data_IF_676577816597
#
_entry.id   IF_676577816597
#
_cell.length_a   1.000
_cell.length_b   1.000
_cell.length_c   1.000
_cell.angle_alpha   90.00
_cell.angle_beta   90.00
_cell.angle_gamma   90.00
#
_symmetry.space_group_name_H-M   'P 1'
#
loop_
_entity.id
_entity.type
_entity.pdbx_description
1 polymer ?
#
# COMPACT_ATOMS: atom_id res chain seq x y z
N UNK A 1 -13.48 -11.67 69.78
CA UNK A 1 -13.02 -10.79 68.99
C UNK A 1 -12.60 -11.63 67.71
N UNK A 2 -13.77 -12.10 66.90
CA UNK A 2 -13.45 -13.31 66.11
C UNK A 2 -13.20 -12.80 64.41
N UNK A 3 -12.58 -13.35 63.84
CA UNK A 3 -12.37 -13.62 62.28
C UNK A 3 -13.36 -13.46 60.87
N UNK A 4 -13.16 -12.94 60.38
CA UNK A 4 -13.75 -13.38 58.69
C UNK A 4 -14.96 -12.76 58.27
N UNK A 5 -15.59 -12.68 56.67
CA UNK A 5 -14.98 -12.15 56.13
C UNK A 5 -15.90 -11.06 54.99
N UNK A 6 -15.52 -10.31 54.29
CA UNK A 6 -16.34 -9.95 52.88
C UNK A 6 -15.70 -9.54 51.97
N UNK A 7 -15.51 -11.07 50.74
CA UNK A 7 -15.56 -10.30 49.34
C UNK A 7 -16.40 -9.40 48.45
N UNK A 8 -15.56 -8.54 47.90
CA UNK A 8 -16.27 -8.18 46.75
C UNK A 8 -15.60 -8.64 45.42
N UNK A 9 -16.36 -9.02 44.58
CA UNK A 9 -15.63 -9.42 43.28
C UNK A 9 -15.99 -8.16 41.97
N UNK A 10 -15.10 -7.50 41.09
CA UNK A 10 -14.78 -6.92 40.30
C UNK A 10 -13.77 -7.55 39.45
N UNK A 11 -13.79 -8.19 38.39
CA UNK A 11 -13.84 -7.99 37.02
C UNK A 11 -12.79 -7.38 36.10
N UNK A 12 -12.37 -8.17 34.90
CA UNK A 12 -11.28 -7.70 34.83
C UNK A 12 -11.50 -6.14 33.22
N UNK A 13 -11.56 -4.85 34.27
CA UNK A 13 -11.43 -3.51 33.26
C UNK A 13 -10.00 -2.91 33.58
N UNK A 14 -8.92 -3.63 33.36
CA UNK A 14 -7.81 -2.73 33.63
C UNK A 14 -6.70 -3.07 32.43
N UNK A 15 -6.78 -2.63 31.42
CA UNK A 15 -5.77 -2.67 30.28
C UNK A 15 -6.08 -1.68 28.82
N UNK A 16 -6.31 -0.39 29.48
CA UNK A 16 -6.40 0.44 28.54
C UNK A 16 -5.40 2.23 28.95
N UNK A 17 -5.07 2.48 30.06
CA UNK A 17 -4.58 3.87 30.62
C UNK A 17 -2.65 3.24 31.39
N UNK A 18 -2.18 3.57 30.34
CA UNK A 18 -1.13 3.54 30.66
C UNK A 18 -0.28 4.72 29.28
N UNK A 19 -0.54 6.05 29.40
CA UNK A 19 0.28 7.16 29.01
C UNK A 19 -0.13 8.41 29.33
N UNK A 20 -0.52 8.98 30.98
CA UNK A 20 -0.61 9.96 31.28
C UNK A 20 -0.27 10.20 32.91
N UNK A 21 0.50 9.44 33.48
CA UNK A 21 1.48 9.77 34.45
C UNK A 21 2.82 9.52 34.27
N UNK A 22 3.49 10.21 33.54
CA UNK A 22 5.24 10.12 33.76
C UNK A 22 5.72 11.78 33.62
N UNK A 23 4.69 12.97 33.63
CA UNK A 23 5.99 14.17 33.27
C UNK A 23 5.24 15.34 34.12
N UNK A 24 5.84 14.89 35.47
CA UNK A 24 5.63 15.83 35.93
C UNK A 24 6.94 15.90 37.13
N UNK A 25 7.88 15.66 37.04
CA UNK A 25 8.88 15.62 38.15
C UNK A 25 10.40 15.84 37.66
N UNK A 26 10.60 15.87 35.96
CA UNK A 26 12.05 16.37 35.62
C UNK A 26 11.68 17.50 34.38
N UNK A 27 11.95 18.97 35.20
CA UNK A 27 12.34 20.19 34.22
C UNK A 27 13.06 19.80 33.40
N UNK A 28 12.45 19.28 31.90
CA UNK A 28 13.31 19.42 30.77
C UNK A 28 12.65 19.76 29.69
N UNK A 29 12.21 21.28 29.49
CA UNK A 29 12.06 21.67 28.04
C UNK A 29 12.47 20.84 26.74
N UNK A 30 12.26 20.65 26.18
CA UNK A 30 12.63 20.01 24.67
C UNK A 30 12.17 18.49 24.34
N UNK A 31 11.21 18.36 23.93
CA UNK A 31 10.47 17.69 23.05
C UNK A 31 9.78 18.25 21.63
N UNK A 32 10.62 18.88 20.73
CA UNK A 32 9.91 19.31 19.39
C UNK A 32 10.15 18.24 18.28
N UNK A 33 9.25 18.80 17.74
CA UNK A 33 8.07 17.77 17.18
C UNK A 33 8.55 17.25 15.19
N UNK A 34 8.59 16.31 14.71
CA UNK A 34 8.95 16.06 13.81
C UNK A 34 8.55 17.36 12.55
N UNK A 35 9.94 18.02 12.14
CA UNK A 35 10.03 19.26 10.79
C UNK A 35 9.62 17.61 9.21
N UNK A 36 8.90 18.33 8.57
CA UNK A 36 8.56 18.16 7.42
C UNK A 36 9.41 19.73 6.98
N UNK A 37 10.62 19.43 6.51
CA UNK A 37 10.92 20.60 5.92
C UNK A 37 10.95 20.91 4.72
N UNK A 38 10.56 21.71 4.48
CA UNK A 38 9.79 22.00 2.66
C UNK A 38 11.37 21.52 1.78
N UNK A 39 11.33 21.38 0.67
CA UNK A 39 12.18 21.00 -0.46
C UNK A 39 11.82 22.65 -0.75
N UNK A 40 13.23 23.49 -0.66
CA UNK A 40 13.60 24.78 -1.08
C UNK A 40 13.39 24.60 -2.74
N UNK A 41 12.92 25.68 -3.18
CA UNK A 41 12.89 26.02 -4.59
C UNK A 41 14.55 25.87 -5.53
N UNK A 42 14.60 24.93 -6.06
CA UNK A 42 16.19 25.31 -6.85
C UNK A 42 15.94 26.89 -7.76
N UNK A 43 16.00 27.45 -7.14
CA UNK A 43 16.00 28.93 -8.19
C UNK A 43 16.72 28.28 -9.05
N UNK A 44 16.46 28.58 -10.78
CA UNK A 44 16.51 29.32 -12.11
C UNK A 44 18.55 29.44 -11.75
N UNK A 45 19.33 28.06 -11.95
CA UNK A 45 20.59 28.46 -12.41
C UNK A 45 20.96 28.40 -13.71
N UNK A 46 21.28 29.32 -14.40
CA UNK A 46 22.05 29.80 -15.75
C UNK A 46 22.29 28.61 -15.86
N UNK A 47 21.98 27.43 -16.95
CA UNK A 47 22.90 26.77 -18.16
C UNK A 47 23.37 27.42 -19.07
N UNK A 48 25.12 28.32 -18.73
CA UNK A 48 26.02 28.46 -19.28
C UNK A 48 26.10 26.66 -20.30
N UNK A 49 25.49 27.87 -22.05
CA UNK A 49 25.76 27.11 -22.74
C UNK A 49 27.35 27.17 -23.25
N UNK A 50 28.16 26.37 -23.22
CA UNK A 50 29.40 26.40 -24.21
C UNK A 50 30.20 24.63 -24.44
N UNK A 51 30.13 24.62 -25.57
CA UNK A 51 31.08 23.20 -25.96
C UNK A 51 30.18 21.68 -25.80
N UNK A 52 29.22 21.66 -26.34
CA UNK A 52 29.54 19.97 -27.38
C UNK A 52 30.31 20.15 -28.04
N UNK A 53 31.33 18.82 -27.67
CA UNK A 53 31.96 18.26 -28.69
C UNK A 53 31.45 16.92 -29.13
N UNK A 54 31.40 17.17 -30.85
CA UNK A 54 30.73 16.32 -31.33
C UNK A 54 31.84 14.71 -31.58
N UNK A 55 31.33 13.79 -30.94
CA UNK A 55 31.86 12.68 -31.15
C UNK A 55 31.39 11.52 -32.16
N UNK A 56 32.22 11.57 -33.97
CA UNK A 56 31.18 10.89 -34.96
C UNK A 56 31.29 9.57 -34.95
N UNK A 57 30.14 8.99 -35.20
CA UNK A 57 29.73 8.14 -35.20
C UNK A 57 30.10 6.97 -36.47
N UNK A 58 30.73 5.97 -36.78
CA UNK A 58 31.20 5.04 -37.95
C UNK A 58 29.60 4.78 -38.80
N UNK A 59 29.90 5.16 -39.88
CA UNK A 59 29.26 4.91 -41.49
C UNK A 59 29.19 3.20 -41.23
N UNK A 60 28.30 2.88 -41.59
CA UNK A 60 27.80 1.18 -42.20
C UNK A 60 26.68 1.26 -42.99
N UNK A 61 27.20 1.35 -44.24
CA UNK A 61 26.02 1.40 -45.53
C UNK A 61 25.50 -0.20 -46.11
N UNK A 62 24.58 -0.03 -46.63
CA UNK A 62 23.95 -0.87 -47.04
C UNK A 62 24.25 -1.88 -48.21
N UNK A 63 23.92 -3.30 -48.19
CA UNK A 63 23.18 -3.59 -49.67
C UNK A 63 22.29 -5.29 -49.30
N UNK A 64 21.47 -5.67 -50.02
CA UNK A 64 21.08 -6.50 -50.62
C UNK A 64 20.95 -8.17 -49.75
N UNK A 65 19.84 -8.96 -50.36
CA UNK A 65 18.51 -8.99 -51.23
C UNK A 65 17.56 -9.97 -50.63
N UNK A 66 16.57 -10.04 -51.07
CA UNK A 66 15.22 -10.72 -50.43
C UNK A 66 15.27 -12.44 -50.80
N UNK A 67 15.18 -12.92 -50.20
CA UNK A 67 14.84 -14.44 -50.82
C UNK A 67 13.47 -15.58 -50.80
N UNK A 68 12.77 -15.19 -51.69
CA UNK A 68 11.41 -16.41 -52.58
C UNK A 68 11.68 -17.60 -51.62
N UNK A 69 10.44 -18.09 -51.00
CA UNK A 69 10.57 -19.72 -51.11
C UNK A 69 9.11 -19.95 -51.11
N UNK A 70 8.57 -20.23 -52.11
CA UNK A 70 7.46 -21.67 -52.33
C UNK A 70 6.78 -22.18 -50.82
N UNK A 71 5.55 -22.37 -51.45
CA UNK A 71 4.17 -22.77 -51.07
C UNK A 71 4.03 -24.05 -51.52
N UNK A 72 4.25 -24.91 -50.43
CA UNK A 72 3.45 -25.98 -50.62
C UNK A 72 2.02 -26.54 -50.03
N UNK A 73 1.59 -27.31 -49.99
CA UNK A 73 -0.28 -27.75 -49.21
C UNK A 73 0.14 -28.37 -48.19
N UNK A 74 0.00 -27.73 -47.09
CA UNK A 74 -0.64 -28.36 -45.50
C UNK A 74 -1.57 -29.69 -45.67
N UNK A 75 -1.41 -30.78 -45.63
CA UNK A 75 -2.37 -31.66 -45.38
C UNK A 75 -2.86 -32.07 -43.87
N UNK A 76 -3.89 -31.43 -43.55
CA UNK A 76 -4.78 -31.68 -42.32
C UNK A 76 -4.48 -32.74 -41.69
N UNK A 77 -4.17 -32.64 -39.98
CA UNK A 77 -4.00 -33.95 -39.49
C UNK A 77 -5.37 -34.29 -38.46
N UNK A 78 -5.67 -35.28 -38.39
CA UNK A 78 -7.02 -36.04 -38.32
C UNK A 78 -6.93 -35.35 -36.73
N UNK A 79 -8.13 -35.02 -36.92
CA UNK A 79 -8.89 -35.10 -35.70
C UNK A 79 -9.24 -35.73 -34.54
N UNK A 80 -8.57 -35.66 -33.17
CA UNK A 80 -8.47 -36.52 -32.13
C UNK A 80 -10.03 -37.13 -32.02
N UNK A 81 -10.05 -37.85 -31.36
CA UNK A 81 -11.41 -38.27 -31.01
C UNK A 81 -12.11 -37.30 -29.37
N UNK A 82 -13.37 -36.69 -30.00
CA UNK A 82 -14.09 -36.06 -28.62
C UNK A 82 -14.25 -36.62 -27.60
N UNK A 83 -13.10 -37.20 -26.58
CA UNK A 83 -13.38 -37.59 -25.17
C UNK A 83 -14.14 -36.58 -24.46
N UNK A 84 -15.86 -36.81 -24.66
CA UNK A 84 -16.69 -36.06 -23.83
C UNK A 84 -16.46 -35.81 -21.83
N UNK A 85 -15.49 -35.12 -21.96
CA UNK A 85 -15.34 -34.83 -20.30
C UNK A 85 -17.14 -34.09 -19.74
N UNK A 86 -16.98 -35.17 -18.91
CA UNK A 86 -18.28 -34.79 -17.86
C UNK A 86 -18.08 -33.60 -16.85
N UNK A 87 -18.03 -32.41 -17.49
CA UNK A 87 -18.29 -31.22 -16.56
C UNK A 87 -18.98 -31.28 -14.99
N UNK A 88 -19.29 -31.90 -14.94
CA UNK A 88 -20.74 -32.29 -13.91
C UNK A 88 -20.21 -31.71 -12.14
N UNK A 89 -19.43 -31.25 -12.17
CA UNK A 89 -18.81 -30.64 -11.07
C UNK A 89 -18.51 -28.77 -10.64
N UNK A 90 -18.91 -28.45 -11.48
CA UNK A 90 -18.38 -27.07 -11.32
C UNK A 90 -19.45 -25.73 -11.19
N UNK A 91 -21.01 -26.37 -10.69
CA UNK A 91 -22.35 -25.84 -10.46
C UNK A 91 -22.33 -25.33 -9.55
N UNK A 92 -21.30 -25.64 -8.17
CA UNK A 92 -21.69 -25.02 -6.82
C UNK A 92 -20.66 -24.02 -6.38
N UNK A 93 -19.81 -24.07 -6.67
CA UNK A 93 -18.50 -22.61 -6.31
C UNK A 93 -19.55 -21.40 -5.75
N UNK A 94 -19.18 -20.92 -5.34
CA UNK A 94 -20.13 -19.78 -4.60
C UNK A 94 -19.08 -18.61 -5.64
N UNK A 95 -20.83 -17.35 -5.89
CA UNK A 95 -19.76 -16.58 -6.98
C UNK A 95 -18.54 -15.59 -6.95
N UNK A 96 -17.85 -15.06 -7.49
CA UNK A 96 -16.84 -14.22 -6.65
C UNK A 96 -17.64 -12.88 -6.79
N UNK A 97 -17.00 -12.29 -5.60
CA UNK A 97 -17.46 -10.69 -5.24
C UNK A 97 -17.61 -10.05 -6.99
N UNK A 98 -18.71 -9.11 -7.03
CA UNK A 98 -19.53 -8.45 -7.81
C UNK A 98 -18.36 -7.31 -8.41
N UNK A 99 -17.76 -6.73 -9.37
CA UNK A 99 -17.05 -5.73 -9.79
C UNK A 99 -17.53 -4.36 -9.45
N UNK A 100 -16.45 -4.49 -8.36
CA UNK A 100 -16.80 -2.75 -7.46
C UNK A 100 -14.95 -2.18 -7.36
N UNK A 101 -14.79 -0.64 -7.72
CA UNK A 101 -13.70 -0.35 -7.45
C UNK A 101 -13.57 0.42 -6.52
N UNK A 102 -14.48 0.79 -5.48
CA UNK A 102 -15.05 1.78 -4.30
C UNK A 102 -13.90 0.76 -3.27
N UNK A 103 -13.48 1.72 -2.03
CA UNK A 103 -13.03 1.59 -1.31
C UNK A 103 -12.93 2.93 -0.04
N UNK A 104 -12.42 2.04 0.95
CA UNK A 104 -11.69 3.33 2.10
C UNK A 104 -10.57 2.70 2.91
N UNK A 105 -9.61 3.38 3.48
CA UNK A 105 -8.40 3.07 4.14
C UNK A 105 -8.66 3.51 5.73
N UNK A 106 -8.76 1.98 6.92
CA UNK A 106 -9.19 2.50 8.33
C UNK A 106 -7.22 2.31 8.65
N UNK A 107 -7.62 3.38 9.73
CA UNK A 107 -6.02 3.46 10.68
C UNK A 107 -5.74 2.03 11.17
N UNK A 108 -6.61 1.68 11.40
CA UNK A 108 -6.56 0.14 12.34
C UNK A 108 -7.21 -1.06 11.55
N UNK A 109 -6.97 -2.31 12.54
CA UNK A 109 -7.73 -3.74 12.17
C UNK A 109 -9.02 -3.74 11.68
N UNK A 110 -10.05 -2.31 12.24
CA UNK A 110 -11.38 -1.78 11.61
C UNK A 110 -12.72 -3.08 12.81
N UNK A 111 -12.86 -1.99 13.42
CA UNK A 111 -14.54 -2.26 14.33
C UNK A 111 -15.66 -2.79 13.63
N UNK A 112 -16.59 -3.35 14.47
CA UNK A 112 -18.25 -3.01 13.58
C UNK A 112 -18.82 -1.76 13.14
N UNK A 113 -18.09 -0.35 13.96
CA UNK A 113 -18.41 0.40 13.44
C UNK A 113 -18.27 1.09 12.42
N UNK A 114 -16.62 1.21 11.60
CA UNK A 114 -16.23 2.04 10.70
C UNK A 114 -16.15 0.46 9.46
N UNK A 115 -16.61 -0.48 9.91
CA UNK A 115 -17.14 -1.09 8.82
C UNK A 115 -18.56 -1.32 8.14
N UNK A 116 -19.24 -0.81 9.06
CA UNK A 116 -20.88 -0.38 8.67
C UNK A 116 -20.77 0.89 7.62
N UNK A 117 -19.86 1.95 8.33
CA UNK A 117 -19.60 3.16 7.75
C UNK A 117 -18.70 2.87 6.27
N UNK A 118 -17.94 1.70 6.05
CA UNK A 118 -17.05 1.50 5.16
C UNK A 118 -18.20 0.71 3.90
N UNK A 119 -19.09 0.07 4.43
CA UNK A 119 -20.04 -0.89 3.71
C UNK A 119 -21.10 0.00 3.02
N UNK A 120 -21.69 1.04 3.87
CA UNK A 120 -22.26 2.32 3.42
C UNK A 120 -21.63 2.56 2.12
N UNK A 121 -20.20 3.47 2.26
CA UNK A 121 -19.52 4.10 1.86
C UNK A 121 -19.41 2.73 0.04
N UNK A 122 -18.90 1.84 0.35
CA UNK A 122 -18.08 1.13 -0.64
C UNK A 122 -19.14 0.16 -1.44
N UNK A 123 -20.06 -0.17 -0.61
CA UNK A 123 -21.03 -1.47 -1.34
C UNK A 123 -20.63 -2.52 -1.35
N UNK A 124 -21.62 -3.55 -1.61
CA UNK A 124 -20.89 -4.94 -1.96
C UNK A 124 -20.04 -5.03 -2.87
N UNK A 125 -19.18 -5.86 -2.80
CA UNK A 125 -17.84 -6.13 -3.37
C UNK A 125 -16.94 -5.40 -3.58
N UNK A 126 -17.27 -3.97 -2.81
CA UNK A 126 -15.98 -2.77 -2.14
C UNK A 126 -15.18 -3.45 -1.34
N UNK A 127 -13.75 -2.41 -1.33
CA UNK A 127 -12.99 -3.14 -1.08
C UNK A 127 -12.48 -2.13 0.46
N UNK A 128 -11.96 -3.02 1.92
CA UNK A 128 -11.54 -1.94 2.77
C UNK A 128 -9.83 -2.37 3.13
N UNK A 129 -9.50 -1.53 3.34
CA UNK A 129 -7.82 -1.71 3.82
C UNK A 129 -7.78 -1.21 5.26
N UNK A 130 -7.21 -2.87 6.01
CA UNK A 130 -7.56 -2.95 7.30
C UNK A 130 -5.68 -3.09 7.67
N UNK A 131 -5.41 -2.25 8.94
CA UNK A 131 -4.09 -2.75 9.26
C UNK A 131 -4.09 -3.69 10.87
N UNK A 132 -3.19 -4.76 10.16
CA UNK A 132 -2.53 -5.27 11.00
C UNK A 132 -1.31 -4.74 11.49
N UNK A 133 -0.70 -4.37 13.22
CA UNK A 133 0.54 -3.74 13.37
C UNK A 133 0.69 -5.16 14.33
N UNK A 134 2.17 -5.11 14.22
CA UNK A 134 2.55 -6.23 15.21
C UNK A 134 3.10 -7.35 15.48
N UNK A 135 3.20 -7.57 14.10
CA UNK A 135 3.71 -8.74 13.38
C UNK A 135 4.78 -8.98 13.04
N UNK A 136 6.14 -9.33 14.09
CA UNK A 136 7.29 -10.11 14.27
C UNK A 136 7.40 -11.41 13.95
N UNK A 137 8.51 -11.61 13.52
CA UNK A 137 9.43 -12.78 13.41
C UNK A 137 8.81 -14.23 14.25
N UNK A 138 8.35 -13.73 16.04
CA UNK A 138 7.93 -15.04 16.69
C UNK A 138 6.47 -14.49 17.01
N UNK A 139 5.59 -14.06 15.66
CA UNK A 139 4.21 -13.76 16.22
C UNK A 139 3.86 -15.11 15.90
N UNK A 140 2.80 -16.04 16.62
CA UNK A 140 2.23 -17.08 16.34
C UNK A 140 1.26 -17.56 15.33
N UNK A 141 0.43 -16.72 14.89
CA UNK A 141 -0.50 -16.54 14.48
C UNK A 141 -1.38 -15.23 14.41
N UNK A 142 -2.73 -14.93 13.94
CA UNK A 142 -3.70 -13.68 13.66
C UNK A 142 -4.13 -13.68 15.35
N UNK A 143 -3.73 -12.20 15.91
CA UNK A 143 -4.49 -11.83 16.95
C UNK A 143 -6.51 -11.92 16.46
N UNK A 144 -7.25 -12.31 17.91
CA UNK A 144 -8.22 -12.63 17.76
C UNK A 144 -9.28 -11.65 17.09
N UNK A 145 -8.77 -10.15 17.57
CA UNK A 145 -8.94 -9.12 16.90
C UNK A 145 -9.75 -9.21 15.07
N UNK A 146 -8.14 -9.68 14.74
CA UNK A 146 -8.14 -9.31 13.41
C UNK A 146 -8.74 -10.75 12.54
N UNK A 147 -9.28 -11.88 13.40
CA UNK A 147 -9.96 -12.72 13.14
C UNK A 147 -11.54 -12.24 13.02
N UNK A 148 -11.45 -11.19 13.81
CA UNK A 148 -13.13 -10.51 14.24
C UNK A 148 -13.10 -9.72 13.13
N UNK A 149 -12.13 -8.95 12.38
CA UNK A 149 -12.44 -7.82 11.75
C UNK A 149 -12.59 -8.38 10.91
N UNK A 150 -11.77 -9.46 10.02
CA UNK A 150 -11.89 -9.99 8.21
C UNK A 150 -13.30 -10.34 8.61
N UNK A 151 -13.92 -11.28 9.36
CA UNK A 151 -15.39 -11.37 9.35
C UNK A 151 -16.43 -11.22 9.08
N UNK A 152 -15.80 -9.36 10.06
CA UNK A 152 -17.36 -8.60 10.24
C UNK A 152 -17.06 -8.14 8.94
N UNK A 153 -15.96 -7.55 8.10
CA UNK A 153 -15.60 -7.36 6.47
C UNK A 153 -16.90 -7.80 5.50
N UNK A 154 -16.27 -9.31 5.99
CA UNK A 154 -16.96 -10.78 4.59
C UNK A 154 -18.34 -10.56 4.98
N UNK A 155 -19.31 -10.20 6.16
CA UNK A 155 -20.31 -10.20 6.56
C UNK A 155 -20.89 -8.93 6.02
N UNK A 156 -20.30 -7.81 5.46
CA UNK A 156 -20.42 -7.18 4.68
C UNK A 156 -20.70 -6.69 3.11
N UNK A 157 -20.17 -8.09 2.95
CA UNK A 157 -19.81 -8.12 1.18
C UNK A 157 -18.52 -7.49 1.02
N UNK A 158 -17.59 -7.02 1.56
CA UNK A 158 -16.54 -6.01 1.78
C UNK A 158 -15.37 -7.36 1.15
N UNK A 159 -14.37 -6.60 0.36
CA UNK A 159 -13.38 -7.29 0.31
C UNK A 159 -11.90 -6.97 0.80
N UNK A 160 -11.47 -7.67 1.72
CA UNK A 160 -10.17 -6.85 2.92
C UNK A 160 -8.85 -6.66 1.99
N UNK A 161 -8.39 -5.58 2.02
CA UNK A 161 -6.60 -5.37 1.82
C UNK A 161 -6.40 -4.94 2.54
N UNK A 162 -5.24 -5.99 3.49
CA UNK A 162 -4.66 -6.44 4.97
C UNK A 162 -3.43 -5.86 4.58
N UNK A 163 -2.82 -4.49 5.29
CA UNK A 163 -1.56 -3.94 5.50
C UNK A 163 -0.83 -4.58 6.58
N UNK A 164 0.37 -5.57 6.42
CA UNK A 164 0.45 -6.53 7.47
C UNK A 164 2.21 -5.53 7.64
N UNK A 165 2.48 -5.24 8.99
CA UNK A 165 3.36 -4.39 9.29
C UNK A 165 3.94 -4.41 10.70
N UNK A 166 4.80 -3.86 11.04
CA UNK A 166 5.45 -4.38 12.65
C UNK A 166 4.35 -3.48 13.68
N UNK A 167 5.18 -3.51 15.09
CA UNK A 167 4.32 -2.75 16.03
C UNK A 167 3.95 -1.36 16.00
N UNK A 168 3.11 -0.77 16.10
CA UNK A 168 2.98 0.47 15.58
C UNK A 168 4.25 1.38 16.57
N UNK A 169 4.53 2.37 15.94
CA UNK A 169 5.62 3.22 16.27
C UNK A 169 7.09 2.06 16.27
N UNK A 170 6.97 0.59 16.27
CA UNK A 170 8.44 0.31 15.73
C UNK A 170 8.28 -0.01 14.65
N UNK A 171 9.09 1.02 13.96
CA UNK A 171 10.44 0.92 12.47
C UNK A 171 10.99 0.26 12.25
N UNK A 172 11.94 -0.97 13.23
CA UNK A 172 13.17 -1.29 13.42
C UNK A 172 12.20 -2.85 12.33
N UNK A 173 11.55 -3.07 11.45
CA UNK A 173 11.40 -4.00 10.16
C UNK A 173 12.88 -4.60 10.23
N UNK A 174 13.89 -3.97 9.92
CA UNK A 174 14.76 -4.51 9.39
C UNK A 174 15.53 -5.43 10.13
N UNK A 175 15.48 -5.19 11.21
CA UNK A 175 16.09 -6.12 12.43
C UNK A 175 15.45 -7.26 12.70
N UNK A 176 14.32 -7.31 11.88
CA UNK A 176 13.95 -9.11 11.81
C UNK A 176 14.47 -9.75 10.53
N UNK A 177 15.44 -9.62 9.92
CA UNK A 177 16.00 -10.04 8.69
C UNK A 177 16.70 -11.64 9.56
N UNK A 178 16.56 -12.76 8.90
CA UNK A 178 17.40 -13.66 9.50
C UNK A 178 18.85 -13.33 9.76
N UNK A 179 19.83 -13.53 11.13
CA UNK A 179 20.98 -13.61 11.45
C UNK A 179 21.81 -14.01 10.19
N UNK A 180 22.63 -12.91 10.39
CA UNK A 180 24.02 -13.33 9.19
C UNK A 180 23.40 -12.91 7.49
N UNK A 181 22.16 -12.41 7.26
CA UNK A 181 21.77 -12.13 6.21
C UNK A 181 21.73 -10.81 5.64
N UNK A 182 22.63 -9.48 6.25
CA UNK A 182 22.52 -8.38 6.26
C UNK A 182 21.44 -7.69 5.81
N UNK A 183 20.68 -8.04 6.19
CA UNK A 183 18.98 -7.52 5.33
C UNK A 183 18.78 -8.03 4.38
N UNK A 184 18.91 -9.23 3.58
CA UNK A 184 18.42 -9.62 2.59
C UNK A 184 17.66 -11.35 2.49
N UNK A 185 17.45 -11.40 3.52
CA UNK A 185 16.59 -12.30 4.15
C UNK A 185 15.62 -12.28 5.63
N UNK A 186 14.32 -12.64 5.38
CA UNK A 186 13.48 -12.89 5.76
C UNK A 186 12.49 -13.63 6.65
N UNK A 187 13.06 -15.10 6.45
CA UNK A 187 12.16 -16.35 6.30
C UNK A 187 11.97 -16.73 7.35
N UNK A 188 12.25 -16.00 8.64
CA UNK A 188 11.55 -16.39 9.82
C UNK A 188 10.28 -15.32 9.93
N UNK A 189 10.44 -14.29 9.59
CA UNK A 189 9.51 -13.51 9.44
C UNK A 189 8.21 -13.45 8.55
N UNK A 190 8.51 -14.31 7.18
CA UNK A 190 7.76 -14.70 6.13
C UNK A 190 6.74 -15.46 6.60
N UNK A 191 7.38 -16.63 7.65
CA UNK A 191 6.88 -17.48 8.14
C UNK A 191 5.67 -16.98 9.32
N UNK A 192 6.23 -16.23 10.06
CA UNK A 192 5.00 -15.05 10.76
C UNK A 192 4.22 -14.65 9.73
N UNK A 193 4.23 -14.14 8.60
CA UNK A 193 3.05 -13.68 7.49
C UNK A 193 2.33 -14.77 7.28
N UNK A 194 2.96 -15.72 6.62
CA UNK A 194 1.95 -17.06 6.73
C UNK A 194 1.26 -17.53 7.74
N UNK A 195 1.78 -17.69 8.60
CA UNK A 195 1.03 -18.24 10.23
C UNK A 195 -0.47 -17.16 10.71
N UNK A 196 0.33 -15.81 10.46
CA UNK A 196 -1.36 -14.64 10.34
C UNK A 196 -2.15 -15.11 9.37
N UNK A 197 -1.98 -15.28 8.32
CA UNK A 197 -2.81 -15.26 6.84
C UNK A 197 -3.49 -16.66 7.18
N UNK A 198 -2.96 -17.60 7.23
CA UNK A 198 -3.49 -19.42 7.65
C UNK A 198 -4.20 -18.93 8.60
N UNK A 199 -4.57 -18.22 9.26
CA UNK A 199 -5.55 -18.28 10.64
C UNK A 199 -6.31 -17.47 10.33
N UNK A 200 -6.60 -16.44 8.89
CA UNK A 200 -7.86 -15.86 9.22
C UNK A 200 -9.20 -16.45 8.34
N UNK A 201 -9.70 -16.23 9.18
CA UNK A 201 -11.00 -16.18 8.50
C UNK A 201 -11.46 -16.41 7.01
N UNK A 202 -11.27 -17.24 5.65
CA UNK A 202 -11.54 -16.68 4.18
C UNK A 202 -12.81 -17.02 3.81
N UNK A 203 -13.56 -16.40 2.94
CA UNK A 203 -14.62 -16.61 2.65
C UNK A 203 -14.73 -17.15 1.22
N UNK A 204 -15.21 -18.18 0.89
CA UNK A 204 -15.17 -18.98 -0.65
C UNK A 204 -15.52 -18.25 -1.51
N UNK A 205 -14.48 -18.24 -2.92
CA UNK A 205 -14.76 -17.54 -4.25
C UNK A 205 -14.71 -15.88 -4.20
N UNK A 206 -14.20 -15.83 -2.77
CA UNK A 206 -12.90 -13.86 -2.01
C UNK A 206 -12.09 -13.61 -1.88
N UNK A 207 -11.18 -12.95 -2.84
CA UNK A 207 -9.63 -12.76 -2.38
C UNK A 207 -9.94 -12.10 -1.14
N UNK A 208 -8.67 -12.15 -0.58
CA UNK A 208 -8.09 -11.18 0.43
C UNK A 208 -6.37 -10.66 -0.12
N UNK A 209 -6.45 -9.38 0.08
CA UNK A 209 -5.50 -8.88 -0.57
C UNK A 209 -4.06 -8.71 0.87
N UNK A 210 -3.04 -8.93 0.70
CA UNK A 210 -2.34 -9.17 1.66
C UNK A 210 -1.29 -7.95 1.15
N UNK A 211 -0.95 -6.68 1.73
CA UNK A 211 -0.05 -5.34 1.63
C UNK A 211 1.27 -5.79 2.41
N UNK A 212 2.45 -6.10 1.73
CA UNK A 212 3.58 -6.07 2.48
C UNK A 212 3.84 -4.81 3.23
N UNK A 213 4.14 -4.38 4.18
CA UNK A 213 4.68 -3.03 4.88
C UNK A 213 3.95 -1.95 4.68
N UNK A 214 4.81 -1.01 5.08
CA UNK A 214 4.16 0.79 4.51
C UNK A 214 5.24 1.47 4.07
N UNK A 215 5.55 2.15 3.28
CA UNK A 215 5.91 3.03 2.46
C UNK A 215 7.99 2.57 2.84
N UNK A 216 8.16 1.68 2.70
CA UNK A 216 9.37 1.70 3.31
C UNK A 216 10.52 2.67 2.60
N UNK A 217 10.30 3.42 1.39
CA UNK A 217 10.99 4.34 1.05
C UNK A 217 10.97 5.22 1.87
N UNK A 218 10.53 5.82 3.02
CA UNK A 218 10.46 6.53 4.19
C UNK A 218 11.52 6.12 5.31
N UNK A 219 12.37 7.09 5.45
CA UNK A 219 13.41 6.74 6.58
C UNK A 219 12.37 6.26 8.28
N UNK A 220 11.19 7.02 8.24
CA UNK A 220 10.71 6.43 9.57
C UNK A 220 9.91 5.38 9.09
N UNK A 221 9.37 4.39 7.93
CA UNK A 221 9.24 2.88 8.14
C UNK A 221 10.25 2.11 8.02
N UNK A 222 11.26 2.34 7.72
CA UNK A 222 12.93 1.59 7.48
C UNK A 222 13.75 2.31 8.00
N UNK A 223 13.77 1.73 9.61
CA UNK A 223 14.73 2.17 10.24
C UNK A 223 16.28 1.30 10.10
N UNK A 224 17.05 2.22 10.12
CA UNK A 224 18.65 1.39 10.41
C UNK A 224 19.15 1.44 11.87
N UNK A 225 19.34 0.39 12.60
CA UNK A 225 19.67 0.32 14.32
C UNK A 225 21.60 0.95 13.97
N UNK A 226 22.06 2.59 14.68
CA UNK A 226 23.03 2.85 15.22
C UNK A 226 23.96 2.04 15.07
N UNK A 227 24.80 2.10 14.62
CA UNK A 227 26.60 0.90 13.99
C UNK A 227 26.29 -0.13 13.43
N UNK A 228 24.84 -0.36 12.66
CA UNK A 228 24.93 -1.57 12.38
C UNK A 228 24.78 -1.08 10.42
N UNK A 229 25.18 -0.17 10.01
CA UNK A 229 25.88 0.03 8.49
C UNK A 229 27.01 1.69 8.77
N UNK A 230 27.66 1.13 8.07
CA UNK A 230 28.93 2.27 7.87
C UNK A 230 28.42 3.95 8.03
N UNK A 231 29.05 4.30 8.71
CA UNK A 231 28.85 6.18 9.03
C UNK A 231 27.44 6.42 9.55
N UNK A 232 27.00 5.42 9.96
CA UNK A 232 25.51 4.73 10.43
C UNK A 232 24.18 6.31 9.76
N UNK A 233 24.71 5.67 8.09
CA UNK A 233 23.57 6.45 7.36
C UNK A 233 23.44 5.40 5.89
N UNK A 234 22.44 4.49 5.98
CA UNK A 234 21.25 4.00 4.93
C UNK A 234 20.98 4.93 3.78
N UNK A 235 21.37 4.33 2.52
CA UNK A 235 21.23 4.60 1.56
C UNK A 235 19.69 4.00 0.73
N UNK A 236 19.06 4.76 0.13
CA UNK A 236 18.04 3.95 -0.60
C UNK A 236 18.53 2.86 -1.17
N UNK A 237 19.16 2.61 -1.52
CA UNK A 237 19.89 1.40 -2.66
C UNK A 237 19.74 0.37 -1.55
N UNK A 238 20.71 0.22 -0.40
CA UNK A 238 20.29 -0.47 0.38
C UNK A 238 18.90 -1.10 0.83
N UNK A 239 18.61 -0.02 1.33
CA UNK A 239 16.49 -0.08 1.65
C UNK A 239 15.75 -0.84 0.70
N UNK A 240 16.10 -0.38 -0.63
CA UNK A 240 15.52 -1.44 -1.94
C UNK A 240 15.69 -2.22 -1.78
N UNK A 241 16.61 -2.87 -1.68
CA UNK A 241 17.35 -4.33 -1.77
C UNK A 241 16.72 -5.34 -0.32
N UNK A 242 16.65 -4.26 0.62
CA UNK A 242 16.07 -5.61 1.96
C UNK A 242 15.10 -5.42 1.68
N UNK A 243 14.18 -4.33 1.82
CA UNK A 243 12.77 -4.62 1.28
C UNK A 243 12.60 -5.56 0.19
N UNK A 244 12.81 -5.38 -1.17
CA UNK A 244 12.82 -6.33 -1.92
C UNK A 244 13.07 -8.04 -1.58
N UNK A 245 14.12 -8.31 -0.58
CA UNK A 245 14.23 -9.58 -0.01
C UNK A 245 12.83 -9.68 0.66
N UNK A 246 12.46 -8.75 1.95
CA UNK A 246 11.36 -8.63 2.60
C UNK A 246 10.26 -9.22 1.24
N UNK A 247 9.90 -8.87 0.46
CA UNK A 247 8.61 -8.61 -0.34
C UNK A 247 8.60 -9.99 -0.94
N UNK A 248 9.74 -10.44 -1.42
CA UNK A 248 10.44 -11.95 -2.09
C UNK A 248 10.18 -13.29 -1.05
N UNK A 249 10.45 -13.34 -0.01
CA UNK A 249 10.17 -14.21 1.04
C UNK A 249 8.97 -14.34 1.28
N UNK A 250 8.10 -12.91 1.82
CA UNK A 250 7.00 -12.93 2.36
C UNK A 250 6.11 -13.74 1.16
N UNK A 251 6.10 -13.05 0.02
CA UNK A 251 5.35 -13.43 -1.20
C UNK A 251 4.99 -14.90 -1.25
N UNK A 252 6.73 -15.90 -1.09
CA UNK A 252 6.99 -16.97 -1.66
C UNK A 252 6.05 -17.73 -0.04
N UNK A 253 6.03 -17.44 0.81
CA UNK A 253 5.82 -17.70 1.70
C UNK A 253 3.73 -17.91 1.83
N UNK A 254 3.37 -17.11 1.43
CA UNK A 254 2.23 -16.49 1.27
C UNK A 254 1.87 -17.99 0.38
N UNK A 255 1.97 -17.82 -1.06
CA UNK A 255 1.67 -18.73 -2.23
C UNK A 255 2.32 -19.76 -1.77
N UNK A 256 3.07 -20.49 -1.20
CA UNK A 256 3.25 -21.67 -0.28
C UNK A 256 2.02 -22.00 0.56
N UNK A 257 1.12 -21.68 0.69
CA UNK A 257 -0.25 -21.79 1.16
C UNK A 257 -1.03 -22.55 0.40
N UNK A 258 -0.97 -22.32 -0.73
CA UNK A 258 -1.40 -23.23 -2.12
C UNK A 258 -2.84 -22.59 -2.16
N UNK A 259 -3.75 -21.50 -1.57
CA UNK A 259 -5.13 -21.10 -2.10
C UNK A 259 -5.07 -19.65 -2.53
N UNK A 260 -5.87 -19.99 -3.73
CA UNK A 260 -5.57 -18.56 -4.52
C UNK A 260 -6.60 -17.65 -4.02
N UNK A 261 -7.13 -17.50 -2.89
CA UNK A 261 -7.50 -16.46 -2.40
C UNK A 261 -6.49 -15.24 -1.90
N UNK A 262 -5.42 -15.93 -1.60
CA UNK A 262 -4.73 -15.28 -0.84
C UNK A 262 -3.76 -14.67 -1.79
N UNK A 263 -3.80 -13.13 -1.81
CA UNK A 263 -3.53 -12.40 -3.27
C UNK A 263 -1.78 -11.17 -2.74
N UNK A 264 -0.93 -11.14 -2.77
CA UNK A 264 0.06 -10.54 -2.05
C UNK A 264 0.22 -9.30 -3.21
N UNK A 265 0.23 -8.11 -2.42
CA UNK A 265 0.81 -6.39 -2.95
C UNK A 265 2.18 -6.04 -2.28
N UNK A 266 2.92 -5.41 -2.96
CA UNK A 266 3.72 -4.66 -2.22
C UNK A 266 3.46 -3.74 -1.55
N UNK A 267 3.97 -3.26 -0.59
CA UNK A 267 3.81 -2.11 0.21
C UNK A 267 3.38 -0.90 -0.61
N UNK A 268 2.59 -0.16 -0.82
CA UNK A 268 2.27 1.47 -1.12
C UNK A 268 3.74 1.93 -0.77
N UNK A 269 4.66 2.79 -1.90
CA UNK A 269 6.04 3.51 -2.00
C UNK A 269 5.53 5.08 -2.11
N UNK A 270 5.99 5.84 -0.85
CA UNK A 270 5.62 7.48 -1.09
C UNK A 270 6.20 7.51 -2.34
N UNK A 271 5.26 8.84 -3.07
CA UNK A 271 5.60 9.13 -4.46
C UNK A 271 6.80 9.46 -4.54
N UNK A 272 7.39 10.56 -3.56
CA UNK A 272 8.81 10.90 -2.80
C UNK A 272 9.47 10.24 -1.52
N UNK A 273 10.63 9.87 -1.62
CA UNK A 273 11.56 8.88 -1.00
C UNK A 273 12.86 9.87 -0.33
N UNK A 274 13.45 9.20 0.60
CA UNK A 274 14.52 9.85 0.98
C UNK A 274 15.92 8.78 0.50
N UNK A 275 16.78 9.69 -0.26
CA UNK A 275 18.09 9.20 -0.84
C UNK A 275 18.93 8.17 0.30
N UNK A 276 18.76 9.09 1.38
CA UNK A 276 19.56 8.22 2.37
C UNK A 276 19.08 8.55 3.88
N UNK A 277 18.71 7.81 4.83
CA UNK A 277 18.68 7.88 6.47
C UNK A 277 19.45 7.84 7.74
N UNK A 278 19.47 8.46 8.32
CA UNK A 278 20.25 8.48 9.55
C UNK A 278 19.53 7.30 10.27
N UNK A 279 20.67 6.14 11.15
CA UNK A 279 20.14 5.02 11.93
C UNK A 279 19.84 6.05 13.23
N UNK A 280 19.09 5.36 13.65
CA UNK A 280 18.13 5.91 14.67
C UNK A 280 16.92 6.68 14.41
N UNK A 281 16.61 6.81 13.00
CA UNK A 281 15.69 7.80 12.29
C UNK A 281 15.43 9.02 12.64
N UNK A 282 16.40 9.69 13.04
CA UNK A 282 16.42 11.71 13.26
C UNK A 282 16.88 12.27 11.85
N UNK A 283 17.31 11.76 11.41
CA UNK A 283 17.81 12.63 9.88
C UNK A 283 17.63 11.98 8.30
N UNK A 284 17.41 12.91 7.74
CA UNK A 284 17.23 11.93 6.36
C UNK A 284 17.96 13.25 5.15
N UNK A 285 17.79 12.41 3.76
CA UNK A 285 18.64 13.61 2.80
C UNK A 285 17.49 13.03 2.18
N UNK A 286 16.05 14.05 0.96
CA UNK A 286 15.61 13.72 -0.10
C UNK A 286 16.29 13.73 -1.29
N UNK A 287 15.56 12.60 -1.81
CA UNK A 287 15.66 12.76 -3.29
C UNK A 287 15.82 11.91 -4.28
N UNK A 288 14.87 11.05 -4.36
CA UNK A 288 14.80 9.83 -5.07
C UNK A 288 12.58 9.85 -5.14
N UNK A 289 12.73 9.02 -6.19
CA UNK A 289 11.14 8.63 -6.24
C UNK A 289 10.83 7.34 -5.64
N UNK A 290 9.81 7.12 -5.91
CA UNK A 290 9.07 5.25 -5.66
C UNK A 290 9.59 5.12 -7.24
N UNK A 291 9.69 5.28 -8.25
CA UNK A 291 10.27 5.09 -9.60
C UNK A 291 11.93 4.42 -9.72
N UNK A 292 12.16 5.09 -8.67
CA UNK A 292 13.99 5.12 -8.61
C UNK A 292 13.84 3.90 -7.41
N UNK A 293 13.39 3.98 -6.47
CA UNK A 293 13.66 3.12 -5.69
C UNK A 293 12.76 1.29 -6.52
N UNK A 294 11.89 1.73 -6.90
CA UNK A 294 11.13 0.06 -7.86
C UNK A 294 12.61 -0.33 -8.50
N UNK A 295 13.33 0.14 -9.42
CA UNK A 295 14.19 0.46 -10.42
C UNK A 295 14.86 -0.64 -9.69
N UNK A 296 15.88 -0.12 -8.70
CA UNK A 296 16.77 -0.55 -7.39
C UNK A 296 16.14 -1.70 -7.14
N UNK A 297 14.81 -2.26 -6.36
CA UNK A 297 13.96 -3.08 -5.64
C UNK A 297 14.64 -4.57 -6.41
N UNK A 298 14.62 -4.27 -8.19
CA UNK A 298 14.56 -4.96 -9.27
C UNK A 298 16.11 -4.76 -10.06
N UNK A 299 17.26 -4.67 -9.69
CA UNK A 299 18.38 -4.59 -10.23
C UNK A 299 18.64 -5.80 -9.84
N UNK A 300 19.78 -6.09 -10.65
CA UNK A 300 20.57 -7.19 -11.01
C UNK A 300 21.70 -7.34 -10.14
N UNK A 301 22.12 -5.65 -9.23
CA UNK A 301 22.69 -5.09 -8.78
C UNK A 301 22.90 -5.21 -6.92
N UNK A 302 21.98 -6.14 -7.22
CA UNK A 302 21.56 -6.81 -5.27
C UNK A 302 20.39 -6.80 -5.10
N UNK A 303 19.11 -6.50 -5.72
CA UNK A 303 18.08 -6.52 -6.23
C UNK A 303 17.52 -7.70 -6.16
N UNK A 304 16.09 -8.03 -6.29
CA UNK A 304 15.62 -9.30 -6.79
C UNK A 304 14.64 -8.84 -8.19
N UNK A 305 15.40 -9.23 -9.49
CA UNK A 305 15.25 -9.16 -10.71
C UNK A 305 13.93 -9.73 -10.73
N UNK A 306 13.20 -11.28 -10.13
CA UNK A 306 12.29 -11.83 -11.04
C UNK A 306 10.69 -11.36 -9.40
N UNK A 307 10.97 -10.45 -8.85
CA UNK A 307 10.11 -10.19 -7.82
C UNK A 307 8.77 -9.61 -8.28
N UNK A 308 8.56 -8.62 -9.38
CA UNK A 308 7.16 -8.68 -10.61
C UNK A 308 6.65 -9.78 -10.83
N UNK A 309 7.28 -10.73 -11.01
CA UNK A 309 6.72 -11.94 -10.91
C UNK A 309 5.69 -12.93 -9.57
N UNK A 310 6.10 -12.30 -8.97
CA UNK A 310 5.54 -12.63 -7.08
C UNK A 310 4.15 -12.01 -7.01
N UNK A 311 4.06 -10.59 -7.59
CA UNK A 311 3.18 -9.95 -7.11
C UNK A 311 1.67 -10.41 -7.65
N UNK A 312 0.65 -10.75 -7.26
CA UNK A 312 -0.70 -10.61 -8.10
C UNK A 312 -1.40 -9.44 -8.36
N UNK A 313 -1.12 -8.53 -7.70
CA UNK A 313 -1.50 -6.91 -7.96
C UNK A 313 -0.12 -5.83 -7.28
N UNK A 314 -0.29 -4.52 -7.78
CA UNK A 314 0.53 -3.33 -7.35
C UNK A 314 -0.06 -2.33 -6.50
N UNK A 315 0.06 -2.23 -5.53
CA UNK A 315 0.21 -0.92 -4.57
C UNK A 315 0.28 -0.15 -4.83
N UNK A 316 -0.30 1.33 -5.21
CA UNK A 316 0.41 2.54 -4.89
C UNK A 316 -0.05 3.57 -4.53
N UNK A 317 0.53 4.68 -3.50
CA UNK A 317 0.05 5.99 -2.95
C UNK A 317 0.03 6.84 -3.81
N UNK A 318 -0.55 7.16 -4.78
CA UNK A 318 -0.77 7.90 -5.76
C UNK A 318 -1.83 9.27 -5.37
N UNK A 319 -0.97 9.84 -4.58
CA UNK A 319 -1.44 11.42 -4.23
C UNK A 319 -1.49 12.17 -4.66
N UNK A 320 -2.84 13.63 -5.02
CA UNK A 320 -2.58 14.74 -5.72
C UNK A 320 -1.22 15.49 -5.70
N UNK A 321 -0.74 15.73 -6.79
CA UNK A 321 0.39 16.26 -6.54
C UNK A 321 0.60 16.98 -8.15
N UNK A 322 1.35 18.01 -7.94
CA UNK A 322 1.90 19.16 -9.13
C UNK A 322 2.84 18.18 -10.21
N UNK A 323 3.59 17.30 -9.49
CA UNK A 323 5.26 16.58 -10.40
C UNK A 323 5.13 14.90 -9.89
N UNK A 324 6.26 14.34 -10.24
CA UNK A 324 6.07 12.98 -9.71
C UNK A 324 7.12 12.78 -8.60
N UNK A 325 6.64 12.70 -7.51
CA UNK A 325 6.98 12.65 -6.13
C UNK A 325 7.17 13.84 -5.37
N UNK A 326 6.57 15.11 -6.09
CA UNK A 326 6.77 16.13 -5.46
C UNK A 326 5.71 17.19 -5.29
N UNK A 327 5.52 17.69 -5.34
CA UNK A 327 4.24 19.30 -4.86
C UNK A 327 3.04 18.51 -4.59
N UNK A 328 2.82 18.26 -3.24
CA UNK A 328 1.56 17.72 -2.86
C UNK A 328 0.60 18.13 -2.47
N UNK A 329 -0.90 18.26 -2.36
CA UNK A 329 -1.52 18.69 -1.64
C UNK A 329 -2.22 19.51 -2.72
N UNK A 330 -2.04 19.72 -3.81
CA UNK A 330 -2.61 20.88 -4.84
C UNK A 330 -4.19 21.04 -5.28
N UNK A 331 -4.42 21.94 -5.79
CA UNK A 331 -6.09 21.62 -6.26
C UNK A 331 -6.03 21.12 -7.47
N UNK A 332 -7.53 20.63 -7.84
CA UNK A 332 -7.58 19.53 -8.52
C UNK A 332 -7.06 19.32 -10.26
N UNK A 333 -7.02 20.69 -10.71
CA UNK A 333 -6.36 21.28 -12.02
C UNK A 333 -4.77 21.11 -12.39
N UNK A 334 -4.24 21.24 -10.77
CA UNK A 334 -2.72 21.19 -10.73
C UNK A 334 -2.48 19.03 -10.40
N UNK A 335 -3.30 18.87 -9.64
CA UNK A 335 -2.77 16.87 -9.44
C UNK A 335 -2.69 15.90 -10.42
N UNK A 336 -3.10 16.28 -11.74
CA UNK A 336 -3.21 15.23 -12.84
C UNK A 336 -1.90 14.54 -12.66
N UNK A 337 -0.56 14.63 -12.51
CA UNK A 337 0.52 14.04 -12.48
C UNK A 337 0.80 13.18 -11.67
N UNK A 338 0.41 13.44 -10.08
CA UNK A 338 0.22 12.91 -9.15
C UNK A 338 -0.72 11.50 -8.85
N UNK A 339 -1.70 12.15 -9.51
CA UNK A 339 -3.16 11.05 -9.63
C UNK A 339 -3.20 9.83 -10.09
N UNK A 340 -1.81 9.97 -11.31
CA UNK A 340 -1.15 9.17 -12.59
C UNK A 340 -0.29 8.00 -12.02
N UNK A 341 0.39 8.67 -11.03
CA UNK A 341 2.09 8.16 -10.83
C UNK A 341 2.23 6.51 -10.90
N UNK A 342 1.04 6.31 -10.81
CA UNK A 342 0.86 4.36 -10.21
C UNK A 342 1.24 4.11 -11.85
N UNK A 343 0.92 4.64 -12.94
CA UNK A 343 1.44 4.70 -14.64
C UNK A 343 2.86 4.07 -15.02
N UNK A 344 3.64 5.50 -13.98
CA UNK A 344 5.26 5.31 -14.14
C UNK A 344 5.61 4.25 -13.28
N UNK A 345 4.85 3.96 -11.98
CA UNK A 345 5.00 2.82 -10.98
C UNK A 345 5.30 1.40 -12.11
N UNK A 346 4.39 1.48 -12.48
CA UNK A 346 3.99 -0.04 -13.45
C UNK A 346 5.12 -0.53 -14.34
N UNK A 347 5.01 1.04 -15.17
CA UNK A 347 6.11 1.14 -16.29
C UNK A 347 7.49 0.35 -15.58
N UNK A 348 7.90 0.84 -14.39
CA UNK A 348 9.53 0.94 -13.50
C UNK A 348 9.15 -0.60 -13.41
N UNK A 349 7.59 -1.31 -13.03
CA UNK A 349 7.85 -2.71 -12.71
C UNK A 349 7.91 -3.53 -13.67
N UNK A 350 8.16 -3.13 -14.57
CA UNK A 350 7.58 -4.36 -16.20
C UNK A 350 6.96 -4.71 -16.19
N UNK A 351 5.51 -4.97 -15.60
CA UNK A 351 4.01 -5.40 -15.45
C UNK A 351 3.24 -4.68 -15.46
N UNK A 352 2.70 -4.40 -16.76
CA UNK A 352 1.70 -3.72 -16.87
C UNK A 352 -0.24 -4.04 -17.00
N UNK A 353 0.23 -5.57 -16.51
CA UNK A 353 -1.10 -6.77 -16.29
C UNK A 353 -1.35 -6.55 -15.11
N UNK A 354 -0.94 -6.47 -14.30
CA UNK A 354 -1.15 -6.25 -12.29
C UNK A 354 -2.16 -5.60 -12.40
N UNK A 355 -3.36 -5.96 -11.32
CA UNK A 355 -4.46 -4.97 -10.99
C UNK A 355 -3.65 -4.10 -10.25
N UNK A 356 -3.85 -3.05 -10.26
CA UNK A 356 -3.79 -1.67 -9.13
C UNK A 356 -4.88 -1.29 -8.41
N UNK A 357 -4.06 -1.04 -7.13
CA UNK A 357 -4.79 -1.00 -6.00
C UNK A 357 -4.03 0.56 -5.11
N UNK A 358 -4.60 1.33 -5.42
CA UNK A 358 -4.67 2.64 -5.07
C UNK A 358 -4.79 2.49 -2.98
N UNK A 359 -3.66 2.18 -2.63
CA UNK A 359 -4.25 1.64 -1.38
C UNK A 359 -3.73 2.90 -0.44
N UNK A 360 -3.52 4.10 -0.79
CA UNK A 360 -3.57 5.36 -0.07
C UNK A 360 -3.76 6.49 -1.11
N UNK A 361 -4.64 7.56 -0.86
CA UNK A 361 -4.55 8.44 -1.80
C UNK A 361 -5.71 9.32 -1.15
N UNK A 362 -6.05 11.19 -2.00
CA UNK A 362 -6.88 11.52 -1.51
C UNK A 362 -6.12 13.12 -1.30
N UNK A 363 -7.02 14.21 -0.78
CA UNK A 363 -6.75 14.86 -0.63
C UNK A 363 -7.23 15.27 0.95
N UNK A 364 -6.51 16.69 1.63
CA UNK A 364 -6.71 16.96 2.71
C UNK A 364 -6.99 18.55 3.67
N UNK A 365 -7.55 18.87 3.97
CA UNK A 365 -8.13 20.27 4.27
C UNK A 365 -7.21 20.93 4.60
N UNK A 366 -6.77 22.27 5.09
CA UNK A 366 -6.13 23.08 5.65
C UNK A 366 -5.95 23.12 7.39
N UNK A 367 -4.89 22.94 7.50
CA UNK A 367 -4.32 22.24 9.10
C UNK A 367 -3.53 22.21 8.94
N UNK A 368 -2.69 21.75 10.18
CA UNK A 368 -1.32 21.43 10.58
C UNK A 368 -0.57 20.40 9.61
N UNK A 369 -1.13 19.54 8.76
CA UNK A 369 -0.39 18.66 8.45
C UNK A 369 -0.16 19.06 6.44
N UNK A 370 -1.39 19.36 6.21
CA UNK A 370 -1.61 20.57 4.47
C UNK A 370 -1.34 21.73 4.08
N UNK A 371 -0.92 22.89 5.56
CA UNK A 371 -0.68 23.86 5.47
C UNK A 371 -1.57 24.94 4.78
N UNK A 372 -1.42 25.73 3.62
CA UNK A 372 -2.59 26.59 3.43
C UNK A 372 -3.11 26.06 1.91
N UNK A 373 -2.42 24.87 1.48
CA UNK A 373 -2.63 24.16 0.34
C UNK A 373 -4.25 23.55 0.03
N UNK A 374 -4.51 23.10 1.19
CA UNK A 374 -5.62 22.16 1.24
C UNK A 374 -6.95 22.94 0.97
N UNK A 375 -7.54 22.26 0.06
CA UNK A 375 -9.29 22.19 -0.14
C UNK A 375 -10.07 22.96 1.04
N UNK A 376 -11.30 23.64 1.19
CA UNK A 376 -12.07 23.38 1.75
C UNK A 376 -12.74 21.81 1.63
N UNK A 377 -13.74 21.55 2.77
CA UNK A 377 -14.36 19.91 2.72
C UNK A 377 -14.96 20.08 1.42
N UNK A 378 -16.15 21.13 0.79
CA UNK A 378 -16.71 20.86 -0.21
C UNK A 378 -15.73 20.84 -1.47
N UNK A 379 -14.19 21.90 -1.66
CA UNK A 379 -13.62 21.52 -2.91
C UNK A 379 -12.64 19.98 -2.60
N UNK A 380 -12.35 19.20 -1.70
CA UNK A 380 -11.22 18.39 -1.39
C UNK A 380 -12.70 16.82 -2.18
N UNK A 381 -14.30 17.53 -1.72
CA UNK A 381 -15.22 16.23 -2.05
C UNK A 381 -15.17 16.20 -3.48
N UNK A 382 -15.43 17.36 -4.11
CA UNK A 382 -15.44 17.59 -5.42
C UNK A 382 -14.61 17.30 -6.27
N UNK A 383 -12.78 17.58 -5.73
CA UNK A 383 -11.71 17.39 -6.64
C UNK A 383 -11.43 15.37 -6.46
N UNK A 384 -12.12 15.45 -5.26
CA UNK A 384 -12.18 13.25 -5.10
C UNK A 384 -13.08 12.83 -6.30
N UNK A 385 -14.41 13.82 -6.19
CA UNK A 385 -14.87 12.88 -7.53
C UNK A 385 -14.85 13.11 -8.81
N UNK A 386 -13.96 13.88 -9.01
CA UNK A 386 -13.60 14.32 -10.29
C UNK A 386 -12.11 13.37 -10.78
N UNK A 387 -11.15 13.12 -9.33
CA UNK A 387 -10.47 12.44 -10.15
C UNK A 387 -11.09 10.51 -9.78
N UNK A 388 -11.91 10.25 -9.32
CA UNK A 388 -12.86 9.09 -9.37
C UNK A 388 -13.28 9.07 -11.14
N UNK A 389 -13.98 9.73 -11.50
CA UNK A 389 -14.77 10.23 -12.69
C UNK A 389 -13.41 10.30 -14.36
N UNK A 390 -12.36 10.64 -13.59
CA UNK A 390 -11.64 11.41 -14.73
C UNK A 390 -10.56 10.41 -14.75
N UNK A 391 -9.87 9.88 -14.50
CA UNK A 391 -8.74 9.10 -13.69
C UNK A 391 -8.70 8.09 -13.21
N UNK A 392 -9.79 7.30 -12.61
CA UNK A 392 -9.76 6.17 -11.44
C UNK A 392 -10.68 5.23 -12.02
N UNK A 393 -11.92 5.21 -12.18
CA UNK A 393 -12.97 4.34 -12.73
C UNK A 393 -12.61 4.07 -14.32
N UNK A 394 -12.20 4.89 -14.83
CA UNK A 394 -12.32 4.37 -15.84
C UNK A 394 -11.03 3.92 -16.76
N UNK A 395 -10.03 3.68 -15.53
CA UNK A 395 -8.79 3.24 -15.78
C UNK A 395 -8.64 1.74 -16.24
N UNK A 396 -7.81 1.16 -16.81
CA UNK A 396 -7.96 -0.68 -17.10
C UNK A 396 -7.49 -1.22 -16.07
N UNK A 397 -6.39 -0.59 -15.72
CA UNK A 397 -5.45 -1.36 -14.72
C UNK A 397 -6.01 -1.21 -13.28
N UNK A 398 -6.91 -0.13 -12.83
CA UNK A 398 -7.31 0.14 -11.50
C UNK A 398 -8.38 -0.98 -11.06
N UNK A 399 -8.43 -1.51 -10.08
CA UNK A 399 -9.13 -2.26 -9.44
C UNK A 399 -9.54 -2.28 -7.82
N UNK A 400 -8.40 -1.33 -7.38
CA UNK A 400 -9.80 -0.50 -6.46
C UNK A 400 -8.82 0.96 -6.10
N UNK A 401 -9.64 1.92 -5.35
CA UNK A 401 -9.31 3.18 -4.84
C UNK A 401 -9.37 3.30 -3.58
N UNK A 402 -8.57 3.13 -2.64
CA UNK A 402 -9.01 2.75 -0.67
C UNK A 402 -8.31 4.98 -0.44
N UNK A 403 -9.12 5.36 -0.59
CA UNK A 403 -8.49 6.59 0.10
C UNK A 403 -7.82 7.04 1.42
N UNK A 404 -7.18 7.44 1.66
CA UNK A 404 -6.58 8.11 3.56
C UNK A 404 -7.35 8.77 3.71
N UNK A 405 -8.52 8.77 5.18
CA UNK A 405 -8.71 7.79 5.25
C UNK A 405 -9.94 7.97 5.72
N UNK A 406 -10.44 6.78 6.70
CA UNK A 406 -12.17 7.03 6.42
C UNK A 406 -12.39 7.85 8.25
N UNK A 407 -11.98 7.28 9.25
CA UNK A 407 -12.10 8.29 10.43
C UNK A 407 -10.71 7.74 11.70
N UNK A 408 -10.33 9.16 12.07
CA UNK A 408 -9.15 9.49 13.12
C UNK A 408 -9.30 10.63 13.46
N UNK A 409 -9.16 10.80 14.69
CA UNK A 409 -8.95 12.12 15.22
C UNK A 409 -7.93 12.62 15.29
N UNK A 410 -6.56 11.88 15.02
CA UNK A 410 -5.36 12.81 14.51
C UNK A 410 -5.29 13.21 12.88
N UNK A 411 -6.29 12.22 12.65
CA UNK A 411 -5.93 12.73 10.88
C UNK A 411 -7.31 13.19 10.40
N UNK A 412 -7.86 14.24 11.47
CA UNK A 412 -9.06 14.14 10.92
C UNK A 412 -9.14 15.35 9.48
N UNK A 413 -8.13 15.88 9.21
CA UNK A 413 -8.04 16.84 8.00
C UNK A 413 -7.88 16.10 6.73
N UNK A 414 -7.47 14.52 6.97
CA UNK A 414 -7.95 13.62 5.79
C UNK A 414 -9.20 12.72 5.57
N UNK A 415 -9.52 12.77 7.39
CA UNK A 415 -11.08 12.12 7.27
C UNK A 415 -11.96 12.29 6.38
N UNK A 416 -13.21 10.86 6.15
CA UNK A 416 -14.42 11.12 5.47
C UNK A 416 -15.56 11.34 6.66
N UNK A 417 -15.02 10.70 7.67
CA UNK A 417 -15.90 11.02 8.70
C UNK A 417 -15.58 11.47 9.71
N UNK A 418 -16.71 11.98 10.69
CA UNK A 418 -15.99 12.88 12.08
C UNK A 418 -15.52 11.66 13.06
N UNK A 419 -15.25 12.51 14.40
CA UNK A 419 -15.24 11.37 15.57
C UNK A 419 -16.75 10.40 16.26
N UNK A 420 -17.34 11.24 16.14
CA UNK A 420 -18.35 11.09 16.20
C UNK A 420 -19.62 10.73 15.28
N UNK A 421 -19.18 10.20 13.85
CA UNK A 421 -19.64 9.47 13.09
C UNK A 421 -20.67 10.26 12.16
N UNK A 422 -20.04 12.23 11.97
CA UNK A 422 -20.70 12.56 10.80
C UNK A 422 -20.13 12.93 9.91
N UNK A 423 -20.57 12.48 8.77
CA UNK A 423 -20.02 12.57 7.27
C UNK A 423 -19.50 13.96 7.29
N UNK A 424 -18.41 13.95 6.87
CA UNK A 424 -18.06 15.34 5.38
C UNK A 424 -18.05 15.08 4.11
N UNK A 425 -18.39 16.16 3.50
CA UNK A 425 -18.85 16.03 2.35
C UNK A 425 -18.55 14.97 0.98
N UNK A 426 -17.42 14.95 1.43
CA UNK A 426 -16.60 13.87 0.62
C UNK A 426 -17.11 12.43 0.85
N UNK A 427 -17.49 11.81 1.79
CA UNK A 427 -18.24 10.48 2.04
C UNK A 427 -19.38 10.48 1.49
N UNK A 428 -20.14 11.50 1.16
CA UNK A 428 -21.60 11.44 1.03
C UNK A 428 -21.57 11.30 -0.78
N UNK A 429 -20.44 12.55 -1.25
CA UNK A 429 -20.54 12.77 -2.74
C UNK A 429 -20.12 11.32 -3.68
N UNK A 430 -18.90 10.61 -2.81
CA UNK A 430 -18.17 9.49 -3.51
C UNK A 430 -19.25 8.58 -3.23
N UNK A 431 -20.24 8.19 -2.27
CA UNK A 431 -20.86 7.29 -1.89
C UNK A 431 -21.86 7.44 -3.16
N UNK A 432 -22.25 8.65 -3.37
CA UNK A 432 -23.51 8.97 -4.12
C UNK A 432 -23.29 8.87 -5.83
N UNK A 433 -21.66 8.86 -6.08
CA UNK A 433 -21.28 8.19 -7.31
C UNK A 433 -21.27 6.92 -7.36
N UNK A 434 -20.79 6.32 -6.72
CA UNK A 434 -21.06 4.84 -6.71
C UNK A 434 -22.59 4.79 -6.84
N UNK A 435 -23.77 4.57 -6.45
CA UNK A 435 -24.61 4.44 -6.51
C UNK A 435 -25.11 4.81 -8.11
N UNK A 436 -24.99 6.07 -8.74
CA UNK A 436 -25.22 6.41 -10.18
C UNK A 436 -24.68 5.63 -10.82
N UNK A 437 -23.09 4.87 -10.79
CA UNK A 437 -22.05 4.24 -10.74
C UNK A 437 -22.58 2.62 -11.13
N UNK A 438 -23.50 2.26 -10.10
CA UNK A 438 -23.20 0.46 -10.12
C UNK A 438 -25.11 0.54 -9.46
N UNK A 439 -26.13 0.04 -10.62
CA UNK A 439 -27.17 0.12 -10.18
C UNK A 439 -27.87 -1.07 -9.40
N UNK A 440 -28.55 -0.73 -8.39
CA UNK A 440 -29.19 -1.76 -8.02
C UNK A 440 -28.55 -2.01 -6.73
N UNK A 441 -27.13 -1.14 -6.24
CA UNK A 441 -26.55 -1.46 -5.30
C UNK A 441 -26.51 -0.12 -4.14
N UNK A 442 -27.42 0.28 -3.98
CA UNK A 442 -27.83 1.11 -2.68
C UNK A 442 -28.70 0.96 -2.22
N UNK A 443 -29.21 1.14 -0.82
CA UNK A 443 -30.20 1.09 0.05
C UNK A 443 -31.80 1.44 -0.64
#
# INVERSE_FOLDING_TARGET
MKHDPIARTRGPAARCAVRLALCLAVGATGCDEGHWVPIRDFGDAPVDAESVVEVDAPDVAPDAPPADVDGGPETAPDAPPETGTDDGAAEDAPPPPPVNRFGIGLVGPGDAFDLDLAADLAGPGGFVKLIFPGVTRDTAGPDPSWVEAIRLACQRDLVPVVRIGPPWGDNDVRNDADPGSNGLRYTALAEAYRRVVAGLPLREGWPIWIEVHNEPDLCYEWVCTPGTVPGDWIGYEQTAREYAALLRDVADALHGLGDPRIRVLNAGLAPGGARRCQCGGDGYEAGITAVDFLREMLSVAGGVPDLAARLDGFASHSYPAEGMGWGFWVPYDRAGPGLRFFESELAALGRRDLPVFLTETGWCTPGERCRENGGSRDEVAEWTVRAYEEFWLGHPDIAAVMPFMLRDPGWNDFAWVAVDGAHYPVYDRVRALRCGRIPGRCP
#
